data_IF_494756218325
#
_entry.id   IF_494756218325
#
_cell.length_a   1.000
_cell.length_b   1.000
_cell.length_c   1.000
_cell.angle_alpha   90.00
_cell.angle_beta   90.00
_cell.angle_gamma   90.00
#
_symmetry.space_group_name_H-M   'P 1'
#
loop_
_entity.id
_entity.type
_entity.pdbx_description
1 polymer ?
#
# COMPACT_ATOMS: atom_id res chain seq x y z
N UNK A 1 8.28 6.15 -8.00
CA UNK A 1 8.84 7.07 -7.19
C UNK A 1 10.13 6.51 -6.59
N UNK A 2 10.87 7.56 -6.26
CA UNK A 2 12.38 6.63 -5.46
C UNK A 2 11.62 7.10 -4.27
N UNK A 3 12.00 6.23 -3.31
CA UNK A 3 11.23 5.97 -1.67
C UNK A 3 11.48 7.09 -1.01
N UNK A 4 11.23 8.02 -0.34
CA UNK A 4 10.64 8.68 -0.13
C UNK A 4 12.32 9.18 0.78
N UNK A 5 13.07 7.99 1.67
CA UNK A 5 13.78 8.04 3.05
C UNK A 5 13.85 6.39 2.67
N UNK A 6 15.10 6.45 3.20
CA UNK A 6 15.45 4.65 3.50
C UNK A 6 16.44 4.63 4.87
N UNK A 7 16.40 4.17 5.78
CA UNK A 7 17.03 3.84 7.37
C UNK A 7 17.71 2.56 7.63
N UNK A 8 18.45 1.74 6.61
CA UNK A 8 18.53 0.76 7.07
C UNK A 8 19.73 0.46 8.26
N UNK A 9 19.59 -0.66 9.37
CA UNK A 9 19.92 -0.82 10.53
C UNK A 9 20.19 -2.19 10.71
N UNK A 10 21.88 -2.45 11.16
CA UNK A 10 22.34 -3.61 11.77
C UNK A 10 22.63 -4.18 13.11
N UNK A 11 22.50 -5.34 13.32
CA UNK A 11 22.25 -6.13 14.50
C UNK A 11 23.34 -4.89 15.92
N UNK A 12 22.80 -4.99 17.05
CA UNK A 12 23.44 -3.89 18.08
C UNK A 12 23.18 -2.65 18.19
N UNK A 13 22.38 -2.60 17.40
CA UNK A 13 21.34 -0.74 17.21
C UNK A 13 20.28 -1.23 18.55
N UNK A 14 20.80 -0.52 19.70
CA UNK A 14 20.24 -1.18 21.33
C UNK A 14 19.33 -0.05 21.38
N UNK A 15 19.25 1.14 20.40
CA UNK A 15 17.71 2.14 20.53
C UNK A 15 17.29 1.24 19.75
N UNK A 16 17.07 0.75 18.71
CA UNK A 16 15.77 0.68 17.81
C UNK A 16 15.53 -1.12 17.93
N UNK A 17 16.28 -1.87 18.86
CA UNK A 17 15.72 -3.05 19.33
C UNK A 17 15.11 -2.30 20.65
N UNK A 18 15.08 -1.22 21.25
CA UNK A 18 13.63 -0.74 22.32
C UNK A 18 12.84 -0.38 21.74
N UNK A 19 12.58 0.08 20.66
CA UNK A 19 11.40 0.53 19.97
C UNK A 19 10.83 -0.78 19.26
N UNK A 20 11.71 -1.67 18.35
CA UNK A 20 10.68 -2.32 17.77
C UNK A 20 10.40 -3.81 18.87
N UNK A 21 11.26 -3.78 19.89
CA UNK A 21 10.61 -4.67 20.94
C UNK A 21 11.45 -6.29 20.45
N UNK A 22 12.57 -6.11 19.85
CA UNK A 22 13.58 -7.41 19.51
C UNK A 22 14.74 -7.16 19.83
N UNK A 23 15.70 -8.34 19.99
CA UNK A 23 17.12 -8.50 20.02
C UNK A 23 17.55 -8.58 19.05
N UNK A 24 19.03 -7.75 19.27
CA UNK A 24 19.96 -7.83 17.87
C UNK A 24 19.28 -8.09 17.02
N UNK A 25 18.20 -6.71 16.42
CA UNK A 25 17.86 -6.63 15.08
C UNK A 25 18.16 -6.26 14.17
N UNK A 26 18.03 -6.42 13.11
CA UNK A 26 19.13 -5.96 11.91
C UNK A 26 17.71 -5.78 10.62
N UNK A 27 17.83 -4.71 9.71
CA UNK A 27 16.63 -4.61 8.70
C UNK A 27 16.99 -3.67 7.70
N UNK A 28 16.34 -3.88 6.60
CA UNK A 28 16.17 -3.10 5.41
C UNK A 28 14.80 -2.19 5.20
N UNK A 29 14.96 -1.31 4.86
CA UNK A 29 13.32 -0.31 5.48
C UNK A 29 13.21 0.63 3.78
N UNK A 30 11.98 0.79 3.59
CA UNK A 30 11.87 1.63 2.65
C UNK A 30 10.62 2.45 2.77
N UNK A 31 10.84 4.36 3.10
CA UNK A 31 9.43 4.96 3.66
C UNK A 31 9.01 5.48 2.23
N UNK A 32 7.78 5.41 1.79
CA UNK A 32 6.93 5.43 0.72
C UNK A 32 6.14 6.56 0.57
N UNK A 33 6.11 7.72 0.29
CA UNK A 33 5.18 9.01 0.44
C UNK A 33 3.65 8.50 -0.57
N UNK A 34 2.52 8.63 0.29
CA UNK A 34 1.00 8.41 -0.66
C UNK A 34 1.07 9.91 -0.35
N UNK A 35 0.79 11.06 -0.88
CA UNK A 35 0.16 12.54 -0.28
C UNK A 35 0.72 12.53 1.24
N UNK A 36 -0.30 12.75 1.72
CA UNK A 36 -0.13 13.11 3.14
C UNK A 36 0.41 11.61 3.90
N UNK A 37 -0.08 10.83 3.50
CA UNK A 37 0.62 9.47 4.94
C UNK A 37 2.06 8.92 3.59
N UNK A 38 2.11 8.13 5.00
CA UNK A 38 3.51 7.08 4.35
C UNK A 38 3.18 5.77 5.05
N UNK A 39 3.87 5.33 4.02
CA UNK A 39 3.76 3.61 4.10
C UNK A 39 5.43 2.85 4.26
N UNK A 40 5.49 2.70 5.51
CA UNK A 40 7.47 2.00 5.51
C UNK A 40 7.13 0.84 5.33
N UNK A 41 8.04 0.04 4.74
CA UNK A 41 8.29 -1.66 4.93
C UNK A 41 9.71 -1.60 5.41
N UNK A 42 9.16 -2.82 5.82
CA UNK A 42 10.54 -3.34 6.79
C UNK A 42 10.82 -4.68 6.30
N UNK A 43 11.84 -5.33 5.86
CA UNK A 43 12.30 -6.70 5.70
C UNK A 43 13.47 -6.74 6.61
N UNK A 44 13.45 -7.25 7.39
CA UNK A 44 14.26 -8.00 8.66
C UNK A 44 14.88 -8.88 8.01
N UNK A 45 16.19 -8.81 8.42
CA UNK A 45 17.50 -9.84 8.02
C UNK A 45 17.93 -10.35 9.44
N UNK A 46 17.59 -9.89 10.53
CA UNK A 46 17.83 -10.92 11.70
C UNK A 46 16.42 -10.08 13.01
N UNK A 47 15.88 -10.76 13.65
CA UNK A 47 15.56 -12.01 13.18
C UNK A 47 14.45 -12.16 12.07
N UNK A 48 14.70 -13.02 11.31
CA UNK A 48 14.12 -13.18 10.56
C UNK A 48 12.18 -13.66 10.78
N UNK A 49 11.38 -12.53 10.02
CA UNK A 49 10.07 -12.94 10.57
C UNK A 49 9.70 -14.12 10.00
N UNK A 50 8.64 -14.82 10.65
CA UNK A 50 7.67 -15.45 10.05
C UNK A 50 7.43 -15.56 8.15
N UNK A 51 6.98 -16.81 7.79
CA UNK A 51 6.84 -16.49 6.11
C UNK A 51 5.41 -15.96 6.06
N UNK A 52 5.04 -15.19 4.61
CA UNK A 52 4.21 -14.76 5.05
C UNK A 52 2.74 -15.85 4.68
N UNK A 53 1.65 -14.89 4.85
CA UNK A 53 0.45 -15.94 5.11
C UNK A 53 -0.38 -15.94 3.53
N UNK A 54 0.13 -17.05 2.51
CA UNK A 54 -0.51 -16.59 1.40
C UNK A 54 -2.14 -17.25 1.29
N UNK A 55 -2.70 -16.01 0.31
CA UNK A 55 -4.13 -15.79 0.02
C UNK A 55 -4.82 -16.07 1.42
N UNK A 56 -4.38 -15.28 2.68
CA UNK A 56 -5.20 -15.06 3.70
C UNK A 56 -6.62 -14.35 3.05
N UNK A 57 -7.51 -14.20 4.03
CA UNK A 57 -8.86 -14.22 3.54
C UNK A 57 -9.39 -12.65 3.70
N UNK A 58 -9.94 -11.91 3.65
CA UNK A 58 -10.48 -10.44 4.24
C UNK A 58 -11.64 -10.56 5.26
N UNK A 59 -11.42 -11.58 5.44
CA UNK A 59 -12.25 -11.88 6.69
C UNK A 59 -12.07 -12.70 8.13
N UNK A 60 -10.31 -12.89 7.98
CA UNK A 60 -9.26 -13.48 8.97
C UNK A 60 -9.34 -11.71 10.24
N UNK A 61 -9.49 -12.43 10.92
CA UNK A 61 -9.01 -10.96 12.11
C UNK A 61 -7.34 -10.54 11.84
N UNK A 62 -7.07 -9.13 11.95
CA UNK A 62 -6.38 -7.91 11.64
C UNK A 62 -5.81 -6.97 10.93
N UNK A 63 -4.89 -6.29 10.42
CA UNK A 63 -5.08 -5.53 9.28
C UNK A 63 -5.52 -6.34 8.24
N UNK A 64 -6.48 -5.78 7.60
CA UNK A 64 -7.14 -6.78 6.37
C UNK A 64 -6.89 -6.39 4.92
N UNK A 65 -6.37 -5.00 4.88
CA UNK A 65 -6.11 -4.00 3.45
C UNK A 65 -5.45 -2.82 4.01
N UNK A 66 -5.27 -2.31 2.68
CA UNK A 66 -4.81 -0.67 2.70
C UNK A 66 -5.46 -0.69 1.58
N UNK A 67 -6.00 0.57 1.59
CA UNK A 67 -6.88 1.27 0.72
C UNK A 67 -5.47 2.59 0.10
N UNK A 68 -6.14 2.83 -1.43
CA UNK A 68 -4.90 3.96 -2.40
C UNK A 68 -6.20 4.21 -3.12
N UNK A 69 -7.17 5.20 -2.71
CA UNK A 69 -7.56 6.47 -3.79
C UNK A 69 -6.85 6.77 -4.74
N UNK A 70 -7.70 6.65 -6.00
CA UNK A 70 -6.87 6.86 -6.95
C UNK A 70 -7.80 6.86 -8.43
N UNK A 71 -7.09 8.03 -9.25
CA UNK A 71 -7.81 8.54 -10.14
C UNK A 71 -7.44 7.50 -11.45
N UNK A 72 -8.72 7.10 -12.38
CA UNK A 72 -8.64 6.30 -13.11
C UNK A 72 -8.35 5.09 -12.80
N UNK A 73 -9.29 3.82 -11.64
CA UNK A 73 -8.76 2.91 -11.35
C UNK A 73 -8.63 1.49 -12.42
N UNK A 74 -9.32 1.97 -13.74
CA UNK A 74 -9.36 0.83 -15.03
C UNK A 74 -7.81 1.14 -15.03
N UNK A 75 -7.59 2.04 -15.92
CA UNK A 75 -6.09 2.49 -16.07
C UNK A 75 -4.94 1.54 -15.20
N UNK A 76 -5.15 1.77 -13.59
CA UNK A 76 -3.89 1.80 -12.93
C UNK A 76 -3.98 0.13 -12.61
N UNK A 77 -5.37 -0.48 -12.80
CA UNK A 77 -5.72 -1.85 -12.63
C UNK A 77 -4.73 -2.53 -14.12
N UNK A 78 -5.07 -2.62 -15.16
CA UNK A 78 -4.40 -2.38 -16.41
C UNK A 78 -3.11 -2.64 -16.01
N UNK A 79 -2.45 -1.28 -15.55
CA UNK A 79 -1.08 -0.96 -15.62
C UNK A 79 -0.42 -1.79 -14.76
N UNK A 80 -0.75 -2.49 -13.90
CA UNK A 80 -0.39 -2.98 -12.56
C UNK A 80 -0.62 -4.32 -12.62
N UNK A 81 -1.68 -5.05 -13.43
CA UNK A 81 -1.72 -6.17 -14.20
C UNK A 81 -0.81 -6.65 -15.44
N UNK A 82 -0.60 -5.74 -16.00
CA UNK A 82 0.61 -5.98 -16.88
C UNK A 82 1.73 -5.71 -16.54
N UNK A 83 1.92 -5.95 -14.93
CA UNK A 83 3.46 -6.04 -14.42
C UNK A 83 3.41 -7.30 -13.39
N UNK A 84 2.50 -8.06 -13.18
CA UNK A 84 1.94 -9.37 -13.37
C UNK A 84 1.80 -9.13 -11.38
N UNK A 85 0.58 -8.28 -11.66
CA UNK A 85 0.33 -8.20 -9.49
C UNK A 85 -1.18 -9.02 -10.25
N UNK A 86 -1.43 -9.62 -8.94
CA UNK A 86 -2.83 -10.41 -8.68
C UNK A 86 -4.10 -9.81 -8.44
N UNK A 87 -5.13 -9.68 -9.31
CA UNK A 87 -6.38 -8.83 -8.72
C UNK A 87 -6.94 -10.14 -8.69
N UNK A 88 -8.21 -9.50 -7.44
CA UNK A 88 -9.64 -10.61 -7.34
C UNK A 88 -10.86 -10.74 -8.34
N UNK A 89 -10.71 -9.67 -9.05
CA UNK A 89 -11.47 -9.21 -9.81
C UNK A 89 -10.87 -7.76 -10.82
N UNK A 90 -11.81 -7.55 -12.18
CA UNK A 90 -11.25 -6.37 -12.69
C UNK A 90 -12.36 -5.34 -11.60
N UNK A 91 -11.99 -4.08 -11.85
CA UNK A 91 -12.68 -2.38 -10.58
C UNK A 91 -14.18 -2.80 -11.37
N UNK A 92 -15.08 -3.24 -10.04
CA UNK A 92 -16.11 -3.44 -10.14
C UNK A 92 -17.12 -2.23 -9.15
N UNK A 93 -18.25 -1.61 -9.87
CA UNK A 93 -19.09 -0.28 -9.81
C UNK A 93 -19.65 -0.82 -8.10
N UNK A 94 -19.96 0.14 -7.18
CA UNK A 94 -20.54 -0.11 -6.06
C UNK A 94 -21.15 1.00 -5.26
N UNK A 95 -22.57 0.74 -6.07
CA UNK A 95 -23.65 1.39 -5.92
C UNK A 95 -23.49 2.60 -6.20
N UNK A 96 -22.87 2.64 -7.42
CA UNK A 96 -22.75 3.81 -8.59
C UNK A 96 -21.96 4.83 -8.00
N UNK A 97 -20.92 4.90 -6.46
CA UNK A 97 -20.61 5.83 -5.84
C UNK A 97 -19.00 5.68 -5.80
N UNK A 98 -18.76 4.17 -5.77
CA UNK A 98 -17.13 3.85 -5.89
C UNK A 98 -16.70 2.95 -7.25
N UNK A 99 -15.67 2.89 -7.91
CA UNK A 99 -15.01 1.69 -8.47
C UNK A 99 -14.13 1.09 -7.16
N UNK A 100 -13.94 -0.19 -7.68
CA UNK A 100 -12.89 -0.62 -6.63
C UNK A 100 -12.33 -1.89 -7.17
N UNK A 101 -11.33 -2.08 -6.23
CA UNK A 101 -10.86 -3.82 -6.69
C UNK A 101 -9.51 -3.73 -5.32
N UNK A 102 -9.63 -5.37 -5.30
CA UNK A 102 -8.21 -5.91 -4.42
C UNK A 102 -7.67 -6.37 -5.04
N UNK A 103 -6.64 -5.98 -5.11
CA UNK A 103 -4.98 -6.83 -5.45
C UNK A 103 -4.26 -7.34 -4.43
N UNK A 104 -3.27 -8.26 -4.35
CA UNK A 104 -2.07 -9.02 -3.40
C UNK A 104 -0.81 -8.25 -3.93
N UNK A 105 -0.34 -8.14 -2.75
CA UNK A 105 1.73 -7.63 -2.94
C UNK A 105 1.78 -8.98 -2.58
N UNK A 106 3.69 -8.91 -2.77
CA UNK A 106 4.22 -10.26 -2.86
C UNK A 106 4.39 -11.01 -1.96
N UNK A 107 4.34 -10.28 -0.82
CA UNK A 107 3.52 -11.21 0.87
C UNK A 107 1.87 -11.45 0.98
N UNK A 108 1.40 -11.23 0.13
CA UNK A 108 0.06 -11.85 -0.05
C UNK A 108 -1.05 -11.04 0.59
N UNK A 109 -0.46 -9.91 1.07
CA UNK A 109 -1.34 -8.78 1.67
C UNK A 109 -2.26 -8.06 0.53
N UNK A 110 -3.65 -8.26 1.38
CA UNK A 110 -4.89 -7.58 -0.13
C UNK A 110 -4.18 -6.25 0.49
N UNK A 111 -4.28 -5.21 -0.37
CA UNK A 111 -4.47 -3.95 -1.03
C UNK A 111 -5.82 -3.50 -1.80
N UNK A 112 -6.14 -2.38 -1.85
CA UNK A 112 -7.60 -1.80 -2.38
C UNK A 112 -7.00 -0.84 -3.43
N UNK A 113 -7.20 -0.60 -4.69
CA UNK A 113 -7.58 0.75 -5.97
C UNK A 113 -8.66 1.15 -5.66
N UNK A 114 -9.36 2.02 -5.18
CA UNK A 114 -10.70 2.71 -5.38
C UNK A 114 -10.74 4.06 -6.04
N UNK A 115 -11.69 4.24 -6.97
CA UNK A 115 -12.09 5.73 -7.30
C UNK A 115 -13.46 6.28 -7.26
N UNK A 116 -13.50 7.21 -6.29
CA UNK A 116 -14.88 7.48 -5.82
C UNK A 116 -15.32 8.65 -7.54
N UNK A 117 -16.17 7.89 -7.82
CA UNK A 117 -17.12 8.09 -9.19
C UNK A 117 -17.74 8.92 -9.11
N UNK A 118 -18.76 9.53 -8.09
CA UNK A 118 -19.34 10.24 -7.82
C UNK A 118 -19.00 11.60 -7.14
N UNK A 119 -18.80 12.63 -7.60
CA UNK A 119 -18.92 14.09 -8.01
C UNK A 119 -19.50 14.52 -6.16
N UNK A 120 -18.80 15.31 -6.02
CA UNK A 120 -19.69 16.78 -4.90
C UNK A 120 -19.14 15.35 -3.12
N UNK A 121 -18.57 14.47 -3.56
CA UNK A 121 -18.33 13.47 -1.60
C UNK A 121 -17.02 14.63 -1.58
N UNK A 122 -16.83 14.17 -0.30
CA UNK A 122 -15.81 14.76 1.05
C UNK A 122 -14.70 14.19 0.61
N UNK A 123 -14.91 12.64 -0.04
CA UNK A 123 -14.40 11.46 0.03
C UNK A 123 -13.32 11.34 -1.70
N UNK A 124 -14.18 12.53 -1.79
CA UNK A 124 -13.39 12.28 -3.64
C UNK A 124 -11.81 12.90 -4.12
N UNK A 125 -11.23 12.34 -4.44
CA UNK A 125 -9.50 12.60 -3.95
C UNK A 125 -9.08 13.95 -4.96
N UNK A 126 -9.97 14.50 -6.04
CA UNK A 126 -10.13 15.98 -6.78
C UNK A 126 -9.78 16.96 -5.26
N UNK A 127 -11.08 16.64 -4.54
CA UNK A 127 -11.50 17.31 -3.27
C UNK A 127 -10.26 17.36 -2.27
N UNK A 128 -9.50 16.34 -2.34
CA UNK A 128 -8.30 15.58 -0.60
C UNK A 128 -7.52 16.91 -1.26
N UNK A 129 -7.25 16.12 -2.63
CA UNK A 129 -5.38 16.50 -3.30
C UNK A 129 -5.71 17.53 -4.37
N UNK A 130 -6.20 19.53 -4.29
CA UNK A 130 -7.05 19.58 -5.20
C UNK A 130 -6.11 20.13 -6.35
N UNK A 131 -4.22 20.22 -6.25
CA UNK A 131 -3.51 20.09 -7.30
C UNK A 131 -3.02 18.93 -8.33
N UNK A 132 -4.06 18.13 -8.02
CA UNK A 132 -3.69 16.86 -9.28
C UNK A 132 -3.47 16.86 -10.33
N UNK A 133 -3.82 18.47 -11.09
CA UNK A 133 -3.80 18.62 -12.57
C UNK A 133 -2.74 18.79 -12.80
N UNK A 134 -1.48 19.25 -12.24
CA UNK A 134 -0.15 19.13 -12.23
C UNK A 134 0.94 18.18 -11.99
N UNK A 135 0.21 17.14 -11.92
CA UNK A 135 1.47 16.02 -11.43
C UNK A 135 1.08 14.68 -12.06
N UNK A 136 0.48 14.77 -13.31
CA UNK A 136 0.69 13.71 -14.16
C UNK A 136 1.71 13.76 -15.05
N UNK A 137 2.55 12.90 -14.40
CA UNK A 137 3.95 12.70 -14.87
C UNK A 137 3.89 11.96 -16.18
N UNK A 138 5.11 13.13 -16.74
CA UNK A 138 5.03 12.69 -18.06
C UNK A 138 6.92 11.69 -18.13
#
# INVERSE_FOLDING_TARGET
>A
MPFAVSYDWDSGNAVADKVVGLQDSAVKTALLRAGNTFVEIFQYTHPVGKDPIPNRRACDAGLTHICFDVIDVDGEYERLLAEGVKFHTPPVDVGGTVRTTYGRDPDGNIFELQEVTQSGLALDLQNVVPELETQVIK
#
